data_IF_593942002242
#
_entry.id   IF_593942002242
#
_cell.length_a   1.000
_cell.length_b   1.000
_cell.length_c   1.000
_cell.angle_alpha   90.00
_cell.angle_beta   90.00
_cell.angle_gamma   90.00
#
_symmetry.space_group_name_H-M   'P 1'
#
loop_
_entity.id
_entity.type
_entity.pdbx_description
1 polymer ?
#
# COMPACT_ATOMS: atom_id res chain seq x y z
N UNK A 1 -24.74 -28.92 11.80
CA UNK A 1 -25.85 -28.50 11.83
C UNK A 1 -25.23 -26.85 12.33
N UNK A 2 -25.32 -27.01 13.79
CA UNK A 2 -25.09 -25.29 14.17
C UNK A 2 -23.53 -24.92 13.92
N UNK A 3 -22.80 -26.07 13.50
CA UNK A 3 -21.40 -25.07 13.29
C UNK A 3 -21.53 -24.43 11.60
N UNK A 4 -22.02 -25.44 10.63
CA UNK A 4 -22.40 -24.55 9.41
C UNK A 4 -24.01 -23.66 9.73
N UNK A 5 -24.41 -23.67 10.49
CA UNK A 5 -24.97 -22.19 10.52
C UNK A 5 -23.93 -20.81 11.04
N UNK A 6 -23.20 -21.15 12.06
CA UNK A 6 -22.09 -20.57 12.35
C UNK A 6 -21.47 -19.90 11.14
N UNK A 7 -20.52 -20.40 10.52
CA UNK A 7 -20.34 -20.68 9.02
C UNK A 7 -20.71 -19.59 8.38
N UNK A 8 -22.03 -19.79 8.39
CA UNK A 8 -22.88 -19.15 7.31
C UNK A 8 -23.21 -17.32 7.56
N UNK A 9 -23.07 -17.49 9.20
CA UNK A 9 -23.58 -16.37 9.68
C UNK A 9 -22.41 -15.58 9.90
N UNK A 10 -21.05 -15.82 10.04
CA UNK A 10 -19.99 -15.09 9.79
C UNK A 10 -19.74 -14.66 8.29
N UNK A 11 -19.57 -15.47 7.49
CA UNK A 11 -19.82 -15.23 6.31
C UNK A 11 -20.36 -14.69 5.39
N UNK A 12 -22.24 -14.28 6.26
CA UNK A 12 -22.51 -12.60 5.77
C UNK A 12 -21.91 -11.57 6.61
N UNK A 13 -21.03 -11.72 7.43
CA UNK A 13 -20.64 -10.26 8.29
C UNK A 13 -19.43 -9.99 7.79
N UNK A 14 -18.92 -10.94 6.67
CA UNK A 14 -17.55 -10.32 5.80
C UNK A 14 -17.87 -9.89 4.92
N UNK A 15 -19.52 -10.41 4.14
CA UNK A 15 -19.82 -9.44 3.03
C UNK A 15 -20.47 -8.09 3.16
N UNK A 16 -20.82 -7.75 4.53
CA UNK A 16 -21.29 -6.80 5.01
C UNK A 16 -20.41 -5.35 5.31
N UNK A 17 -19.36 -5.73 5.01
CA UNK A 17 -17.80 -5.12 5.54
C UNK A 17 -18.27 -4.18 4.40
N UNK A 18 -19.42 -3.04 4.15
CA UNK A 18 -18.82 -1.92 3.13
C UNK A 18 -17.13 -1.18 3.09
N UNK A 19 -16.61 -0.94 1.89
CA UNK A 19 -15.36 -1.00 1.56
C UNK A 19 -15.66 0.62 2.30
N UNK A 20 -16.21 1.61 2.41
CA UNK A 20 -16.42 2.91 2.05
C UNK A 20 -16.16 2.85 4.12
N UNK A 21 -16.89 1.95 4.50
CA UNK A 21 -16.88 1.92 6.24
C UNK A 21 -15.68 1.17 6.69
N UNK A 22 -14.63 0.31 6.15
CA UNK A 22 -13.42 -0.29 6.32
C UNK A 22 -12.03 0.52 6.18
N UNK A 23 -12.37 1.71 4.94
CA UNK A 23 -10.95 2.27 4.41
C UNK A 23 -11.59 3.33 5.76
N UNK A 24 -12.69 3.77 5.59
CA UNK A 24 -12.78 4.79 6.89
C UNK A 24 -12.36 5.20 8.30
N UNK A 25 -12.57 3.80 8.67
CA UNK A 25 -12.14 2.64 10.19
C UNK A 25 -10.37 2.95 10.28
N UNK A 26 -9.73 2.61 9.28
CA UNK A 26 -8.71 2.48 8.70
C UNK A 26 -7.69 3.86 9.17
N UNK A 27 -8.70 4.88 8.17
CA UNK A 27 -7.81 6.34 7.94
C UNK A 27 -8.15 6.93 9.12
N UNK A 28 -9.17 6.42 10.02
CA UNK A 28 -9.54 6.83 11.94
C UNK A 28 -8.36 6.51 12.48
N UNK A 29 -7.96 5.04 12.18
CA UNK A 29 -7.12 4.13 13.35
C UNK A 29 -5.25 5.03 12.66
N UNK A 30 -5.17 5.32 11.40
CA UNK A 30 -3.75 6.25 11.36
C UNK A 30 -4.06 7.63 11.25
N UNK A 31 -5.05 7.97 11.99
CA UNK A 31 -4.64 9.89 12.00
C UNK A 31 -4.71 10.53 10.99
N UNK A 32 -5.33 9.81 9.72
CA UNK A 32 -4.91 10.31 8.03
C UNK A 32 -5.11 12.07 8.20
N UNK A 33 -6.22 12.09 9.11
CA UNK A 33 -6.27 13.76 8.97
C UNK A 33 -5.63 14.75 9.11
N UNK A 34 -4.42 14.17 10.07
CA UNK A 34 -3.69 14.75 10.79
C UNK A 34 -2.36 14.30 10.62
N UNK A 35 -2.18 13.22 9.86
CA UNK A 35 -0.65 12.41 9.88
C UNK A 35 0.34 13.76 8.92
N UNK A 36 1.21 13.53 10.34
CA UNK A 36 2.45 14.38 10.15
C UNK A 36 3.86 13.44 8.94
N UNK A 37 3.98 12.20 9.32
CA UNK A 37 5.01 11.93 8.44
C UNK A 37 3.96 10.05 8.31
N UNK A 38 4.75 9.39 7.39
CA UNK A 38 5.15 8.01 7.23
C UNK A 38 5.89 7.45 6.72
N UNK A 39 6.53 6.36 7.50
CA UNK A 39 7.17 5.20 6.93
C UNK A 39 7.04 4.08 6.18
N UNK A 40 7.29 3.76 5.38
CA UNK A 40 6.92 2.48 4.47
C UNK A 40 7.71 1.46 3.49
N UNK A 41 7.67 0.26 3.81
CA UNK A 41 9.38 -0.35 3.62
C UNK A 41 8.30 -1.41 2.62
N UNK A 42 9.23 -1.84 1.27
CA UNK A 42 9.18 -3.32 0.49
C UNK A 42 10.14 -3.46 -0.60
N UNK A 43 10.02 -4.23 -1.61
CA UNK A 43 10.82 -4.07 -2.65
C UNK A 43 10.16 -3.99 -3.52
N UNK A 44 11.18 -3.30 -4.85
CA UNK A 44 11.02 -3.31 -6.04
C UNK A 44 12.43 -3.12 -7.03
N UNK A 45 12.16 -2.27 -8.00
CA UNK A 45 12.88 -2.03 -8.54
C UNK A 45 12.76 -0.53 -9.11
N UNK A 46 14.10 0.19 -9.79
CA UNK A 46 14.04 1.32 -10.18
C UNK A 46 15.20 1.20 -11.42
N UNK A 47 15.10 2.06 -12.38
CA UNK A 47 15.29 3.06 -13.58
C UNK A 47 16.39 3.61 -13.71
N UNK A 48 17.68 3.74 -14.73
CA UNK A 48 18.56 4.91 -15.02
C UNK A 48 17.84 6.00 -15.19
N UNK A 49 17.98 7.09 -15.22
CA UNK A 49 17.48 8.45 -15.75
C UNK A 49 18.84 8.84 -16.55
N UNK A 50 17.93 9.91 -17.84
CA UNK A 50 19.07 10.65 -18.49
C UNK A 50 18.60 10.06 -20.20
N UNK A 51 19.89 9.92 -20.65
CA UNK A 51 20.05 9.44 -22.68
C UNK A 51 20.02 8.08 -21.95
N UNK A 52 19.39 7.70 -23.47
CA UNK A 52 18.90 6.39 -23.47
C UNK A 52 20.40 5.47 -24.05
N UNK A 53 20.98 4.90 -22.90
CA UNK A 53 22.51 4.36 -23.85
C UNK A 53 22.23 3.40 -25.10
N UNK A 54 21.30 2.94 -25.22
CA UNK A 54 20.74 2.41 -26.52
C UNK A 54 19.22 2.56 -26.83
N UNK A 55 19.04 2.89 -27.78
CA UNK A 55 17.44 2.89 -28.19
C UNK A 55 16.76 2.07 -28.36
N UNK A 56 17.06 0.77 -28.55
CA UNK A 56 16.36 -0.67 -29.31
C UNK A 56 16.93 -1.50 -28.33
N UNK A 57 17.15 -1.28 -26.77
CA UNK A 57 16.92 -2.02 -26.09
C UNK A 57 16.16 -1.87 -24.58
N UNK A 58 15.92 -2.49 -23.58
CA UNK A 58 15.77 -1.81 -22.53
C UNK A 58 16.18 -1.26 -21.62
N UNK A 59 15.92 -0.53 -20.77
CA UNK A 59 17.11 0.20 -19.91
C UNK A 59 17.50 -0.32 -18.89
N UNK A 60 18.63 0.37 -18.37
CA UNK A 60 19.33 -0.66 -17.19
C UNK A 60 18.33 -0.52 -15.92
N UNK A 61 18.19 -1.64 -15.12
CA UNK A 61 16.92 -2.21 -14.10
C UNK A 61 17.85 -2.20 -12.91
N UNK A 62 17.59 -1.62 -11.86
CA UNK A 62 17.97 -2.05 -10.48
C UNK A 62 17.18 -2.56 -9.96
N UNK A 63 17.24 -3.63 -9.07
CA UNK A 63 16.55 -4.61 -7.82
C UNK A 63 16.94 -3.79 -6.62
N UNK A 64 15.71 -3.16 -6.01
CA UNK A 64 15.75 -2.93 -4.78
C UNK A 64 14.85 -4.01 -3.92
N UNK A 65 15.74 -4.97 -3.57
CA UNK A 65 15.46 -6.00 -2.69
C UNK A 65 14.57 -5.30 -0.91
N UNK A 66 15.38 -4.36 -0.38
CA UNK A 66 14.89 -3.65 0.88
C UNK A 66 14.85 -1.67 0.33
N UNK A 67 13.87 -1.84 0.53
CA UNK A 67 13.69 0.06 0.12
C UNK A 67 12.66 0.57 1.84
N UNK A 68 12.95 1.53 2.11
CA UNK A 68 12.71 1.95 3.02
C UNK A 68 12.56 3.56 2.70
N UNK A 69 11.29 3.88 3.15
CA UNK A 69 11.11 5.53 2.74
C UNK A 69 10.01 6.00 3.94
N UNK A 70 10.74 7.14 4.18
CA UNK A 70 9.96 8.74 5.01
C UNK A 70 9.63 9.38 4.38
N UNK A 71 8.25 9.81 4.17
CA UNK A 71 7.86 10.66 3.87
C UNK A 71 7.11 11.68 4.84
N UNK A 72 8.00 13.41 4.91
CA UNK A 72 7.26 14.06 5.96
C UNK A 72 6.55 14.83 5.03
N UNK A 73 5.17 15.35 5.50
CA UNK A 73 4.05 16.44 4.46
C UNK A 73 4.72 17.47 5.06
N UNK A 74 5.03 17.80 6.18
CA UNK A 74 5.45 19.12 7.33
C UNK A 74 6.86 19.87 6.06
N UNK A 75 7.18 18.74 4.87
CA UNK A 75 8.30 19.79 4.77
C UNK A 75 7.66 19.65 2.98
N UNK A 76 8.71 20.50 2.03
CA UNK A 76 8.00 20.86 0.54
C UNK A 76 8.78 19.51 0.09
N UNK A 77 7.59 19.35 -1.10
CA UNK A 77 8.82 18.38 -1.58
C UNK A 77 9.62 18.53 -2.51
#
# INVERSE_FOLDING_TARGET
MAVLAIVMLLSWAAIAQDAKTVIANASKAMATDNLKSIEYSGSGMDFAIGQAPNPSSPWPKFIDKTYTRVINFETPA
#
